data_IF_953128256729
#
_entry.id   IF_953128256729
#
_cell.length_a   1.000
_cell.length_b   1.000
_cell.length_c   1.000
_cell.angle_alpha   90.00
_cell.angle_beta   90.00
_cell.angle_gamma   90.00
#
_symmetry.space_group_name_H-M   'P 1'
#
loop_
_entity.id
_entity.type
_entity.pdbx_description
1 polymer ?
#
# COMPACT_ATOMS: atom_id res chain seq x y z
N UNK A 1 19.13 -15.81 -5.40
CA UNK A 1 19.02 -14.72 -6.53
C UNK A 1 18.60 -13.23 -6.56
N UNK A 2 20.07 -12.70 -5.86
CA UNK A 2 19.50 -10.94 -5.13
C UNK A 2 19.83 -10.17 -6.60
N UNK A 3 18.23 -9.41 -6.83
CA UNK A 3 18.19 -8.29 -7.51
C UNK A 3 18.79 -7.24 -7.26
N UNK A 4 19.86 -6.89 -7.72
CA UNK A 4 20.47 -5.35 -7.89
C UNK A 4 19.67 -4.57 -8.43
N UNK A 5 18.71 -4.31 -8.67
CA UNK A 5 17.70 -3.42 -9.24
C UNK A 5 16.74 -2.49 -8.15
N UNK A 6 16.83 -2.18 -7.48
CA UNK A 6 16.26 -1.18 -6.57
C UNK A 6 14.66 -1.39 -6.52
N UNK A 7 14.08 -2.07 -7.50
CA UNK A 7 12.75 -2.45 -7.83
C UNK A 7 11.73 -2.94 -7.03
N UNK A 8 10.85 -2.05 -6.81
CA UNK A 8 9.53 -1.89 -6.10
C UNK A 8 8.59 -2.95 -6.64
N UNK A 9 8.66 -3.86 -5.87
CA UNK A 9 7.04 -4.91 -6.19
C UNK A 9 5.88 -5.05 -4.86
N UNK A 10 5.52 -4.54 -6.49
CA UNK A 10 3.99 -4.44 -5.38
C UNK A 10 3.04 -5.30 -6.29
N UNK A 11 1.78 -6.09 -4.98
CA UNK A 11 0.84 -6.99 -5.62
C UNK A 11 -0.49 -6.59 -4.99
N UNK A 12 -1.43 -7.35 -5.95
CA UNK A 12 -2.78 -6.87 -5.29
C UNK A 12 -2.92 -7.51 -4.64
N UNK A 13 -3.97 -6.60 -3.36
CA UNK A 13 -4.54 -6.78 -2.18
C UNK A 13 -4.91 -8.25 -1.61
N UNK A 14 -6.15 -8.44 -3.11
CA UNK A 14 -6.91 -9.71 -2.95
C UNK A 14 -6.28 -10.93 -2.95
N UNK A 15 -6.48 -11.82 -1.80
CA UNK A 15 -5.55 -12.67 -1.76
C UNK A 15 -5.42 -13.69 -3.49
N UNK A 16 -7.04 -13.76 -4.05
CA UNK A 16 -6.71 -14.26 -5.09
C UNK A 16 -6.54 -14.11 -6.64
N UNK A 17 -6.42 -12.64 -6.48
CA UNK A 17 -5.58 -11.91 -7.78
C UNK A 17 -4.04 -12.55 -7.48
N UNK A 18 -3.61 -12.41 -9.33
CA UNK A 18 -2.23 -12.52 -9.43
C UNK A 18 -1.46 -11.85 -10.11
N UNK A 19 -2.44 -10.31 -9.58
CA UNK A 19 -1.57 -9.08 -10.37
C UNK A 19 -0.58 -8.94 -9.50
N UNK A 20 0.20 -8.22 -9.94
CA UNK A 20 1.79 -7.23 -9.68
C UNK A 20 2.26 -6.20 -10.78
N UNK A 21 3.13 -5.49 -10.17
CA UNK A 21 3.18 -4.71 -10.60
C UNK A 21 4.94 -4.01 -9.89
N UNK A 22 6.00 -4.33 -11.29
CA UNK A 22 7.36 -3.66 -10.44
C UNK A 22 7.72 -2.38 -10.87
N UNK A 23 8.08 -1.94 -10.27
CA UNK A 23 8.31 -0.38 -10.22
C UNK A 23 9.33 -0.19 -10.42
N UNK A 24 10.74 -0.20 -11.16
CA UNK A 24 11.66 0.24 -11.96
C UNK A 24 12.36 1.85 -11.36
N UNK A 25 13.81 1.56 -10.61
CA UNK A 25 14.23 2.73 -9.91
C UNK A 25 14.03 4.18 -10.91
N UNK A 26 13.96 3.43 -12.58
CA UNK A 26 14.23 5.26 -13.43
C UNK A 26 12.57 4.93 -13.51
N UNK A 27 11.42 5.08 -12.74
CA UNK A 27 9.64 4.78 -12.86
C UNK A 27 9.33 4.28 -13.47
N UNK A 28 9.72 3.70 -14.49
CA UNK A 28 8.98 2.29 -15.50
C UNK A 28 8.42 1.16 -14.69
N UNK A 29 7.22 1.42 -15.22
CA UNK A 29 5.98 0.47 -14.80
C UNK A 29 5.80 -0.77 -15.16
N UNK A 30 6.13 -1.83 -14.79
CA UNK A 30 5.86 -3.02 -15.47
C UNK A 30 4.86 -3.66 -14.79
N UNK A 31 3.58 -4.38 -15.56
CA UNK A 31 2.41 -5.08 -15.05
C UNK A 31 3.21 -6.57 -15.58
N UNK A 32 2.76 -6.94 -14.44
CA UNK A 32 2.62 -9.06 -14.64
C UNK A 32 1.20 -9.90 -15.79
N UNK A 33 0.03 -9.03 -15.12
CA UNK A 33 -1.25 -9.71 -15.18
C UNK A 33 -1.97 -8.50 -15.14
N UNK A 34 -3.32 -8.52 -15.88
CA UNK A 34 -4.20 -7.79 -15.83
C UNK A 34 -5.41 -8.27 -14.21
N UNK A 35 -6.68 -7.60 -14.03
CA UNK A 35 -7.32 -7.88 -12.99
C UNK A 35 -8.19 -8.77 -13.16
N UNK A 36 -8.54 -9.78 -12.80
CA UNK A 36 -10.14 -10.39 -13.00
C UNK A 36 -11.18 -10.35 -12.06
N UNK A 37 -11.48 -9.32 -11.53
CA UNK A 37 -11.87 -8.68 -10.44
C UNK A 37 -12.19 -7.14 -10.34
N UNK A 38 -13.17 -6.95 -10.32
CA UNK A 38 -13.41 -5.52 -9.57
C UNK A 38 -12.94 -4.77 -8.80
N UNK A 39 -12.73 -3.30 -8.82
CA UNK A 39 -12.33 -2.42 -7.57
C UNK A 39 -12.98 -2.67 -6.49
N UNK A 40 -12.51 -3.16 -5.15
CA UNK A 40 -13.71 -2.86 -4.01
C UNK A 40 -13.13 -1.68 -3.37
N UNK A 41 -14.07 -1.19 -3.14
CA UNK A 41 -13.66 0.38 -2.64
C UNK A 41 -13.54 0.40 -1.09
N UNK A 42 -14.36 -0.62 -0.62
CA UNK A 42 -13.99 -0.75 1.35
C UNK A 42 -12.40 -1.02 1.21
N UNK A 43 -12.18 -2.44 0.86
CA UNK A 43 -10.56 -2.32 0.50
C UNK A 43 -9.56 -0.79 0.32
N UNK A 44 -9.84 -0.45 -0.49
CA UNK A 44 -9.28 1.11 -1.02
C UNK A 44 -9.49 1.89 -0.02
N UNK A 45 -10.74 2.17 1.11
CA UNK A 45 -10.86 3.18 1.89
C UNK A 45 -9.75 2.21 3.13
N UNK A 46 -9.71 0.92 3.64
CA UNK A 46 -9.39 0.73 4.69
C UNK A 46 -7.78 0.75 4.42
N UNK A 47 -6.99 0.40 3.08
CA UNK A 47 -5.80 0.87 2.73
C UNK A 47 -5.42 1.85 2.83
N UNK A 48 -5.76 3.13 2.68
CA UNK A 48 -5.82 4.31 2.91
C UNK A 48 -5.49 4.66 4.28
N UNK A 49 -6.82 4.48 5.20
CA UNK A 49 -6.62 4.69 6.66
C UNK A 49 -5.41 4.05 7.08
N UNK A 50 -4.80 2.25 6.74
CA UNK A 50 -3.72 2.32 7.53
C UNK A 50 -2.49 2.59 6.93
N UNK A 51 -2.56 3.50 5.31
CA UNK A 51 -1.46 4.20 5.15
C UNK A 51 -1.29 5.31 5.82
N UNK A 52 -2.20 5.93 6.44
CA UNK A 52 -2.37 7.39 7.08
C UNK A 52 -1.34 7.20 8.45
N UNK A 53 -2.35 6.00 8.98
CA UNK A 53 -2.23 5.13 10.27
C UNK A 53 -0.42 5.42 10.35
N UNK A 54 0.26 4.63 9.62
CA UNK A 54 1.71 4.00 9.49
C UNK A 54 2.49 5.65 9.25
N UNK A 55 2.18 6.10 8.28
CA UNK A 55 2.38 7.72 7.91
C UNK A 55 2.64 8.68 9.30
N UNK A 56 1.45 8.78 10.21
CA UNK A 56 1.70 9.47 11.49
C UNK A 56 2.34 8.52 12.77
N UNK A 57 2.43 7.52 12.84
CA UNK A 57 3.27 6.78 13.51
C UNK A 57 4.54 7.04 13.45
N UNK A 58 5.15 7.04 11.98
CA UNK A 58 6.64 7.41 11.89
C UNK A 58 6.91 8.56 12.33
N UNK A 59 5.94 10.01 11.84
CA UNK A 59 6.08 10.77 12.47
C UNK A 59 6.06 11.52 13.49
N UNK A 60 5.10 11.29 14.51
CA UNK A 60 4.53 10.96 16.01
C UNK A 60 5.26 10.94 16.59
N UNK A 61 5.78 11.70 17.76
CA UNK A 61 6.19 10.47 18.80
C UNK A 61 4.98 10.74 20.22
N UNK A 62 4.03 10.85 19.92
CA UNK A 62 2.61 10.61 20.84
C UNK A 62 2.49 9.53 20.79
N UNK A 63 1.84 8.88 21.94
CA UNK A 63 1.05 7.68 22.26
C UNK A 63 0.33 7.13 21.27
N UNK A 64 0.08 5.85 20.53
CA UNK A 64 -0.47 5.23 19.52
C UNK A 64 -2.32 6.03 19.89
N UNK A 65 -2.73 6.28 21.17
CA UNK A 65 -4.24 5.99 21.45
C UNK A 65 -4.54 7.76 20.55
N UNK A 66 -3.59 8.54 21.06
CA UNK A 66 -3.63 10.06 20.40
C UNK A 66 -3.78 10.07 19.24
N UNK A 67 -2.80 9.31 18.49
CA UNK A 67 -2.25 9.35 16.69
C UNK A 67 -3.98 8.82 16.27
N UNK A 68 -4.58 7.67 16.98
CA UNK A 68 -5.54 7.29 16.39
C UNK A 68 -6.52 8.37 16.13
N UNK A 69 -6.86 8.81 17.40
CA UNK A 69 -7.88 10.03 17.74
C UNK A 69 -8.05 10.80 16.82
N UNK A 70 -6.78 11.12 17.04
CA UNK A 70 -6.52 12.76 15.94
C UNK A 70 -7.06 12.58 14.38
N UNK A 71 -6.78 11.14 13.81
CA UNK A 71 -6.82 10.60 12.30
C UNK A 71 -8.24 10.30 12.18
N UNK A 72 -9.36 10.42 13.46
CA UNK A 72 -10.45 9.53 13.03
C UNK A 72 -11.85 9.99 13.50
N UNK A 73 -11.34 10.95 15.16
CA UNK A 73 -12.24 11.10 16.22
C UNK A 73 -13.20 12.85 15.48
N UNK A 74 -13.17 12.89 14.46
CA UNK A 74 -13.62 14.28 13.66
C UNK A 74 -14.86 14.06 12.75
#
# INVERSE_FOLDING_TARGET
>A
RKNDDDSKYWKCVKKSCRVGLTIKPDGTIKKRADHDHLPNEADKEVLIIRQNLKRKVVESSLPIDAIVDQTYAG
#
